data_IF_797679545613
#
_entry.id   IF_797679545613
#
_cell.length_a   1.000
_cell.length_b   1.000
_cell.length_c   1.000
_cell.angle_alpha   90.00
_cell.angle_beta   90.00
_cell.angle_gamma   90.00
#
_symmetry.space_group_name_H-M   'P 1'
#
loop_
_entity.id
_entity.type
_entity.pdbx_description
1 polymer ?
#
# COMPACT_ATOMS: atom_id res chain seq x y z
N UNK A 1 18.74 -9.74 10.74
CA UNK A 1 17.29 -10.27 10.59
C UNK A 1 16.68 -11.24 9.77
N UNK A 2 15.52 -11.83 9.44
CA UNK A 2 15.19 -12.78 9.41
C UNK A 2 14.68 -12.30 7.49
N UNK A 3 14.91 -12.95 6.86
CA UNK A 3 14.26 -12.25 5.17
C UNK A 3 13.51 -13.12 5.16
N UNK A 4 12.34 -12.93 4.62
CA UNK A 4 11.23 -13.51 3.99
C UNK A 4 10.96 -13.53 2.52
N UNK A 5 11.40 -14.49 2.08
CA UNK A 5 11.20 -14.46 0.26
C UNK A 5 10.26 -15.52 -0.08
N UNK A 6 9.27 -14.37 -1.04
CA UNK A 6 8.74 -15.25 -1.95
C UNK A 6 8.76 -15.13 -3.07
N UNK A 7 8.83 -16.07 -4.12
CA UNK A 7 8.41 -15.64 -5.66
C UNK A 7 7.41 -16.65 -6.23
N UNK A 8 7.65 -16.86 -7.64
CA UNK A 8 6.57 -17.41 -8.63
C UNK A 8 7.22 -18.10 -9.86
N UNK A 9 6.83 -19.11 -9.70
CA UNK A 9 7.38 -19.74 -11.28
C UNK A 9 6.22 -20.47 -12.10
N UNK A 10 6.66 -20.58 -13.53
CA UNK A 10 6.06 -21.04 -14.61
C UNK A 10 5.72 -22.63 -13.40
N UNK A 11 4.56 -23.31 -14.09
CA UNK A 11 4.41 -24.84 -13.74
C UNK A 11 5.19 -25.72 -13.91
N UNK A 12 6.10 -25.39 -15.19
CA UNK A 12 6.85 -27.04 -15.57
C UNK A 12 8.30 -26.58 -14.45
N UNK A 13 8.75 -25.86 -12.91
CA UNK A 13 9.57 -25.89 -12.78
C UNK A 13 9.18 -26.69 -11.44
N UNK A 14 10.03 -27.73 -11.04
CA UNK A 14 9.94 -28.37 -10.31
C UNK A 14 10.84 -28.32 -8.82
N UNK A 15 11.65 -27.56 -8.77
CA UNK A 15 12.43 -26.85 -7.76
C UNK A 15 13.01 -25.48 -8.24
N UNK A 16 13.43 -24.76 -6.79
CA UNK A 16 14.11 -23.66 -6.77
C UNK A 16 14.98 -23.69 -5.51
N UNK A 17 16.04 -22.82 -5.90
CA UNK A 17 17.22 -22.62 -4.67
C UNK A 17 17.27 -21.30 -4.98
N UNK A 18 17.40 -20.65 -3.89
CA UNK A 18 18.50 -19.51 -3.57
C UNK A 18 19.75 -19.44 -3.55
N UNK A 19 20.57 -18.86 -4.44
CA UNK A 19 22.32 -18.73 -4.52
C UNK A 19 22.57 -17.35 -3.56
N UNK A 20 22.76 -17.71 -2.63
CA UNK A 20 23.54 -16.54 -1.41
C UNK A 20 25.34 -16.79 -1.50
N UNK A 21 25.95 -15.91 -1.76
CA UNK A 21 26.71 -15.27 -1.48
C UNK A 21 27.47 -14.29 -0.64
N UNK A 22 27.48 -14.77 0.65
CA UNK A 22 27.88 -14.35 1.96
C UNK A 22 29.66 -14.46 2.23
N UNK A 23 29.65 -15.27 3.20
CA UNK A 23 31.12 -16.07 2.97
C UNK A 23 31.74 -17.14 2.24
N UNK A 24 30.51 -17.67 1.42
CA UNK A 24 30.76 -18.86 1.01
C UNK A 24 29.33 -18.99 0.05
N UNK A 25 29.37 -19.73 -0.81
CA UNK A 25 28.28 -19.89 -1.90
C UNK A 25 27.55 -21.08 -1.02
N UNK A 26 25.99 -20.62 -0.58
CA UNK A 26 24.94 -21.13 -0.45
C UNK A 26 23.57 -21.44 -1.13
N UNK A 27 23.45 -22.79 -1.54
CA UNK A 27 22.07 -23.04 -1.95
C UNK A 27 21.17 -23.58 -1.17
N UNK A 28 19.90 -22.57 -0.72
CA UNK A 28 18.78 -22.66 -0.17
C UNK A 28 17.44 -22.85 -0.93
N UNK A 29 17.44 -24.28 -0.69
CA UNK A 29 15.89 -24.66 -1.20
C UNK A 29 14.62 -23.95 -0.87
N UNK A 30 14.10 -23.47 -1.83
CA UNK A 30 12.80 -23.02 -1.45
C UNK A 30 11.41 -23.90 -1.23
N UNK A 31 10.73 -23.94 -0.54
CA UNK A 31 9.44 -24.74 -0.50
C UNK A 31 8.02 -23.94 -1.11
N UNK A 32 7.83 -25.16 -1.97
CA UNK A 32 5.90 -24.77 -2.70
C UNK A 32 5.15 -24.45 -1.49
N UNK A 33 4.82 -23.62 -2.08
CA UNK A 33 3.53 -23.42 -0.51
C UNK A 33 1.92 -23.30 -1.47
N UNK A 34 2.27 -23.13 -2.74
CA UNK A 34 0.95 -23.16 -3.24
C UNK A 34 0.95 -23.37 -4.61
N UNK A 35 0.05 -24.05 -5.54
CA UNK A 35 -0.20 -23.61 -6.80
C UNK A 35 -1.14 -23.92 -7.73
N UNK A 36 -1.44 -23.13 -8.61
CA UNK A 36 -2.45 -23.05 -9.67
C UNK A 36 -2.03 -23.47 -10.64
N UNK A 37 -3.23 -23.39 -11.96
CA UNK A 37 -3.20 -23.69 -13.43
C UNK A 37 -1.96 -23.10 -13.84
N UNK A 38 -1.52 -21.61 -13.41
CA UNK A 38 -0.44 -21.01 -14.30
C UNK A 38 0.55 -20.86 -13.35
N UNK A 39 0.76 -20.98 -12.17
CA UNK A 39 1.63 -20.30 -11.25
C UNK A 39 2.12 -21.45 -10.14
N UNK A 40 3.51 -21.60 -10.12
CA UNK A 40 3.71 -22.65 -8.70
C UNK A 40 4.92 -21.15 -7.40
N UNK A 41 3.71 -21.34 -6.50
CA UNK A 41 4.49 -20.17 -5.70
C UNK A 41 5.34 -20.73 -4.28
N UNK A 42 6.76 -19.92 -4.63
CA UNK A 42 7.57 -20.80 -3.30
C UNK A 42 7.98 -19.89 -2.10
N UNK A 43 8.46 -20.65 -0.97
CA UNK A 43 9.00 -19.75 -0.01
C UNK A 43 10.00 -20.00 0.64
N UNK A 44 10.65 -19.20 1.18
CA UNK A 44 11.99 -19.14 2.17
C UNK A 44 12.06 -18.39 3.15
N UNK A 45 12.60 -18.34 4.37
CA UNK A 45 12.78 -17.50 5.67
C UNK A 45 14.49 -18.26 6.16
N UNK A 46 15.23 -17.00 5.58
CA UNK A 46 16.65 -17.51 5.67
C UNK A 46 17.18 -16.14 6.44
N UNK A 47 18.65 -15.93 6.50
CA UNK A 47 19.44 -14.91 7.05
C UNK A 47 20.54 -14.91 6.56
N UNK A 48 20.86 -13.58 6.15
CA UNK A 48 22.34 -13.67 5.72
C UNK A 48 23.09 -13.57 6.58
N UNK A 49 24.68 -14.05 6.61
CA UNK A 49 25.32 -14.10 7.21
C UNK A 49 26.27 -12.81 7.23
N UNK A 50 26.37 -12.05 6.22
CA UNK A 50 27.60 -11.08 6.08
C UNK A 50 26.33 -9.67 5.82
N UNK A 51 26.70 -8.44 6.30
CA UNK A 51 26.26 -6.85 5.90
C UNK A 51 25.57 -6.72 4.41
N UNK A 52 26.61 -7.34 3.62
CA UNK A 52 26.41 -7.01 2.35
C UNK A 52 26.68 -8.78 1.32
N UNK A 53 25.96 -9.17 0.78
CA UNK A 53 25.77 -10.33 0.36
C UNK A 53 25.28 -10.36 -0.80
N UNK A 54 25.59 -10.88 -1.89
CA UNK A 54 25.57 -11.35 -3.41
C UNK A 54 24.08 -12.64 -3.51
N UNK A 55 23.27 -12.76 -4.15
CA UNK A 55 22.16 -13.78 -4.46
C UNK A 55 22.03 -13.54 -5.98
N UNK A 56 21.58 -14.71 -6.40
CA UNK A 56 20.87 -15.57 -7.83
C UNK A 56 19.73 -16.52 -7.46
N UNK A 57 19.56 -16.96 -8.41
CA UNK A 57 18.39 -17.98 -8.22
C UNK A 57 18.72 -18.84 -9.28
N UNK A 58 18.84 -20.12 -8.73
CA UNK A 58 18.66 -21.58 -9.63
C UNK A 58 17.30 -22.25 -9.41
N UNK A 59 16.81 -22.75 -10.47
CA UNK A 59 15.69 -23.59 -10.77
C UNK A 59 16.00 -25.33 -11.79
N UNK A 60 15.18 -26.23 -10.98
CA UNK A 60 15.14 -27.13 -12.15
C UNK A 60 13.79 -27.47 -12.34
N UNK A 61 13.69 -27.87 -13.62
CA UNK A 61 12.67 -28.17 -14.16
C UNK A 61 12.35 -29.38 -14.43
N UNK A 62 11.19 -29.81 -14.64
CA UNK A 62 10.16 -31.69 -14.39
C UNK A 62 11.27 -32.35 -15.25
N UNK A 63 11.64 -31.49 -16.56
CA UNK A 63 12.63 -32.33 -17.69
C UNK A 63 14.39 -32.41 -16.99
N UNK A 64 14.34 -32.06 -15.94
CA UNK A 64 15.75 -31.85 -14.72
C UNK A 64 16.42 -31.35 -15.76
N UNK A 65 16.22 -29.92 -16.28
CA UNK A 65 17.03 -29.23 -17.22
C UNK A 65 17.54 -27.72 -15.54
N UNK A 66 18.72 -27.56 -15.40
CA UNK A 66 18.89 -26.20 -14.64
C UNK A 66 18.63 -24.93 -15.36
N UNK A 67 18.10 -23.97 -14.68
CA UNK A 67 18.07 -22.84 -15.28
C UNK A 67 18.68 -21.42 -14.20
N UNK A 68 19.02 -20.71 -14.41
CA UNK A 68 19.46 -19.82 -13.64
C UNK A 68 18.89 -18.33 -13.85
N UNK A 69 18.83 -17.76 -12.77
CA UNK A 69 18.00 -16.56 -13.06
C UNK A 69 18.43 -14.93 -12.25
N UNK A 70 19.21 -14.30 -12.28
CA UNK A 70 20.14 -13.44 -12.37
C UNK A 70 19.53 -12.14 -12.72
N UNK A 71 20.17 -10.78 -12.62
CA UNK A 71 19.80 -9.42 -13.09
C UNK A 71 19.26 -9.49 -14.56
N UNK A 72 19.79 -9.87 -15.20
CA UNK A 72 19.72 -9.92 -16.79
C UNK A 72 18.41 -10.88 -16.88
N UNK A 73 17.74 -11.56 -16.60
CA UNK A 73 16.98 -12.74 -16.32
C UNK A 73 17.07 -14.11 -16.53
N UNK A 74 16.87 -14.74 -17.01
CA UNK A 74 17.06 -16.27 -17.12
C UNK A 74 17.94 -16.40 -18.06
N UNK A 75 18.98 -17.54 -17.54
CA UNK A 75 20.37 -18.03 -18.60
C UNK A 75 20.54 -19.46 -18.09
N UNK A 76 21.18 -20.58 -19.18
CA UNK A 76 21.38 -21.83 -18.90
C UNK A 76 22.75 -22.19 -18.41
N UNK A 77 23.29 -20.70 -17.72
CA UNK A 77 24.43 -20.89 -16.88
C UNK A 77 24.66 -19.47 -15.95
N UNK A 78 25.48 -19.88 -14.45
CA UNK A 78 25.35 -18.64 -13.18
C UNK A 78 26.19 -17.74 -13.92
N UNK A 79 26.01 -16.61 -14.26
CA UNK A 79 27.17 -15.29 -14.63
C UNK A 79 27.56 -15.12 -12.97
N UNK A 80 28.57 -14.55 -13.00
CA UNK A 80 29.41 -13.85 -11.62
C UNK A 80 29.22 -12.24 -11.94
N UNK A 81 28.55 -11.72 -12.70
CA UNK A 81 28.26 -10.29 -12.99
C UNK A 81 26.84 -9.58 -12.46
N UNK A 82 25.91 -10.89 -12.56
CA UNK A 82 24.35 -11.04 -12.35
C UNK A 82 24.03 -11.55 -11.65
N UNK A 83 24.15 -10.70 -10.70
CA UNK A 83 23.41 -11.10 -8.89
C UNK A 83 23.29 -9.82 -8.56
N UNK A 84 22.09 -10.26 -7.65
CA UNK A 84 21.47 -8.83 -7.08
C UNK A 84 22.50 -8.54 -6.01
N UNK A 85 22.72 -7.52 -5.12
CA UNK A 85 22.92 -7.23 -3.87
C UNK A 85 22.19 -6.99 -2.77
N UNK A 86 22.47 -7.50 -1.95
CA UNK A 86 21.62 -7.15 -0.71
C UNK A 86 23.23 -6.25 0.28
N UNK A 87 22.45 -5.57 0.90
CA UNK A 87 23.14 -4.75 1.67
C UNK A 87 21.83 -4.08 2.75
N UNK A 88 23.04 -4.56 3.96
CA UNK A 88 21.71 -4.64 5.64
C UNK A 88 21.29 -2.97 5.57
N UNK A 89 21.56 -2.16 5.38
CA UNK A 89 21.80 -0.37 5.26
C UNK A 89 21.01 0.11 4.15
N UNK A 90 20.85 -0.42 3.03
CA UNK A 90 20.07 -0.60 1.98
C UNK A 90 18.35 -0.81 2.21
N UNK A 91 17.88 -1.65 3.33
CA UNK A 91 17.02 -1.87 4.15
C UNK A 91 16.20 -1.22 5.40
N UNK A 92 15.82 -0.20 5.39
CA UNK A 92 15.51 0.51 6.20
C UNK A 92 14.27 -0.27 7.48
N UNK A 93 14.61 -0.68 8.23
CA UNK A 93 13.83 -1.20 9.45
C UNK A 93 12.53 -0.40 9.15
N UNK A 94 11.86 -0.58 8.65
CA UNK A 94 10.04 -0.10 8.43
C UNK A 94 9.45 -0.12 9.82
N UNK A 95 9.78 0.56 10.82
CA UNK A 95 8.82 0.91 11.92
C UNK A 95 7.36 0.89 11.66
N UNK A 96 6.93 -0.07 11.86
CA UNK A 96 4.98 0.23 11.38
C UNK A 96 4.78 0.76 12.78
N UNK A 97 3.93 1.92 12.58
CA UNK A 97 3.60 2.57 13.70
C UNK A 97 2.36 1.47 14.84
N UNK A 98 2.03 1.28 16.08
CA UNK A 98 1.70 0.52 16.61
C UNK A 98 0.14 0.58 16.81
N UNK A 99 -0.63 2.01 16.11
CA UNK A 99 -1.55 1.97 15.86
C UNK A 99 -2.43 1.32 14.80
N UNK A 100 -1.51 1.35 14.06
CA UNK A 100 -1.99 0.51 12.61
C UNK A 100 -2.29 -1.51 12.99
N UNK A 101 -1.64 -2.00 13.84
CA UNK A 101 -2.10 -2.97 14.10
C UNK A 101 -3.29 -2.94 14.84
N UNK A 102 -3.84 -4.07 14.15
CA UNK A 102 -5.30 -4.36 14.76
C UNK A 102 -6.14 -3.29 14.55
N UNK A 103 -5.98 -2.29 13.75
CA UNK A 103 -6.53 -0.92 13.25
C UNK A 103 -7.86 -1.24 12.64
N UNK A 104 -8.95 -0.04 12.93
CA UNK A 104 -10.08 -0.25 11.68
C UNK A 104 -10.20 0.86 10.93
N UNK A 105 -9.77 0.81 9.30
CA UNK A 105 -9.72 1.73 8.99
C UNK A 105 -11.14 2.53 7.97
N UNK A 106 -11.90 3.81 8.07
CA UNK A 106 -12.88 3.79 7.13
C UNK A 106 -12.78 4.95 6.10
N UNK A 107 -12.83 4.51 4.91
CA UNK A 107 -12.57 5.43 3.68
C UNK A 107 -13.68 6.53 3.96
N UNK A 108 -13.52 7.50 3.64
CA UNK A 108 -14.50 8.55 3.70
C UNK A 108 -14.24 9.06 1.99
N UNK A 109 -15.22 9.24 1.25
CA UNK A 109 -15.53 10.36 -0.15
C UNK A 109 -16.03 11.65 0.63
N UNK A 110 -15.82 12.71 0.91
CA UNK A 110 -16.19 13.75 2.15
C UNK A 110 -17.44 14.30 1.39
N UNK A 111 -16.99 14.76 -0.27
CA UNK A 111 -18.05 15.45 -1.08
C UNK A 111 -19.43 14.60 -0.75
N UNK A 112 -19.34 13.48 -0.68
CA UNK A 112 -20.94 12.59 -0.53
C UNK A 112 -20.63 11.76 1.14
N UNK A 113 -20.45 12.18 1.63
CA UNK A 113 -20.63 11.65 3.28
C UNK A 113 -21.46 12.24 3.83
N UNK A 114 -21.20 13.54 4.20
CA UNK A 114 -21.95 14.75 4.97
C UNK A 114 -21.83 16.10 4.05
N UNK A 115 -22.90 16.85 4.27
CA UNK A 115 -22.67 18.65 4.26
C UNK A 115 -22.82 18.42 5.36
N UNK A 116 -22.03 19.49 6.32
CA UNK A 116 -21.79 19.88 7.60
C UNK A 116 -22.19 21.56 7.20
N UNK A 117 -21.45 22.22 6.12
CA UNK A 117 -21.63 23.80 5.96
C UNK A 117 -22.34 24.08 4.98
N UNK A 118 -23.57 24.50 5.03
CA UNK A 118 -24.05 25.34 3.44
C UNK A 118 -23.35 26.49 2.83
N UNK A 119 -23.14 27.41 3.77
CA UNK A 119 -22.34 28.02 2.72
C UNK A 119 -21.19 28.02 2.19
N UNK A 120 -20.60 26.89 2.31
CA UNK A 120 -19.13 26.48 1.07
C UNK A 120 -20.29 25.24 0.17
N UNK A 121 -21.20 25.42 0.06
CA UNK A 121 -21.47 23.89 -0.90
C UNK A 121 -21.43 24.91 -1.94
N UNK A 122 -20.79 23.91 -3.21
CA UNK A 122 -20.89 24.59 -4.71
C UNK A 122 -22.37 24.92 -5.04
N UNK A 123 -22.60 26.30 -5.88
CA UNK A 123 -23.90 26.69 -6.75
C UNK A 123 -24.23 25.43 -7.33
N UNK A 124 -23.66 24.64 -8.24
CA UNK A 124 -24.33 23.43 -8.72
C UNK A 124 -24.50 22.18 -8.77
N UNK A 125 -24.43 22.19 -6.69
CA UNK A 125 -24.82 21.24 -6.15
C UNK A 125 -26.28 20.75 -6.29
N UNK A 126 -26.48 19.69 -6.49
CA UNK A 126 -27.80 18.84 -6.42
C UNK A 126 -28.26 18.46 -5.55
N UNK A 127 -29.55 18.32 -4.69
CA UNK A 127 -29.89 18.05 -3.57
C UNK A 127 -29.78 16.60 -3.08
N UNK A 128 -29.24 16.59 -1.78
CA UNK A 128 -28.58 15.90 -1.28
C UNK A 128 -29.33 14.37 -1.41
N UNK A 129 -30.57 14.25 -1.31
CA UNK A 129 -31.76 13.22 -1.31
C UNK A 129 -31.55 12.88 -2.96
N UNK A 130 -31.18 13.46 -3.94
CA UNK A 130 -31.01 13.48 -5.44
C UNK A 130 -30.70 11.88 -5.12
N UNK A 131 -30.78 11.37 -6.56
CA UNK A 131 -29.58 9.93 -7.15
C UNK A 131 -28.72 10.42 -7.88
N UNK A 132 -27.71 9.43 -6.54
CA UNK A 132 -26.22 10.37 -7.29
C UNK A 132 -26.04 10.16 -9.01
N UNK A 133 -24.90 10.92 -9.46
CA UNK A 133 -24.28 11.03 -10.37
C UNK A 133 -23.38 10.95 -10.43
N UNK A 134 -22.43 10.39 -11.66
CA UNK A 134 -20.84 10.80 -11.90
C UNK A 134 -20.60 11.95 -11.83
N UNK A 135 -20.91 12.93 -12.08
CA UNK A 135 -21.01 14.08 -12.20
C UNK A 135 -21.33 15.13 -11.05
N UNK A 136 -22.45 15.14 -10.23
CA UNK A 136 -22.92 15.82 -9.36
C UNK A 136 -22.49 15.84 -8.00
N UNK A 137 -23.00 17.14 -7.60
CA UNK A 137 -22.01 17.79 -6.92
C UNK A 137 -22.60 17.32 -5.79
N UNK A 138 -23.03 16.85 -4.60
CA UNK A 138 -23.73 17.09 -3.07
C UNK A 138 -23.44 17.87 -2.61
N UNK A 139 -21.90 18.33 -2.39
CA UNK A 139 -21.77 19.44 -1.07
C UNK A 139 -21.11 18.49 0.00
N UNK A 140 -20.79 17.53 -0.04
CA UNK A 140 -20.10 16.77 1.36
C UNK A 140 -19.00 17.95 1.68
N UNK A 141 -18.56 17.97 2.76
CA UNK A 141 -17.31 18.54 3.58
C UNK A 141 -16.73 17.99 4.65
N UNK A 142 -15.66 18.91 5.20
CA UNK A 142 -14.79 18.02 6.41
C UNK A 142 -15.78 18.48 7.89
N UNK A 143 -16.58 19.89 7.57
CA UNK A 143 -17.61 20.15 8.85
C UNK A 143 -18.74 18.69 8.91
N UNK A 144 -18.12 18.50 7.85
CA UNK A 144 -19.81 17.28 7.88
C UNK A 144 -18.99 15.91 8.29
N UNK A 145 -18.15 15.61 7.98
CA UNK A 145 -17.18 14.42 8.78
C UNK A 145 -16.77 14.50 10.17
N UNK A 146 -16.34 16.23 10.60
CA UNK A 146 -16.33 16.14 11.78
C UNK A 146 -17.96 16.05 12.65
N UNK A 147 -18.57 16.22 12.19
CA UNK A 147 -19.84 16.51 12.84
C UNK A 147 -20.05 14.96 13.07
N UNK A 148 -19.59 14.14 12.48
CA UNK A 148 -20.19 12.67 12.28
C UNK A 148 -18.73 11.86 12.73
N UNK A 149 -18.13 12.48 13.18
CA UNK A 149 -16.60 11.62 14.35
C UNK A 149 -17.16 10.76 15.03
N UNK A 150 -18.22 11.01 15.98
CA UNK A 150 -19.03 10.08 16.75
C UNK A 150 -19.26 8.79 16.54
N UNK A 151 -20.05 8.90 15.60
CA UNK A 151 -20.90 7.73 14.71
C UNK A 151 -19.62 7.46 14.17
N UNK A 152 -18.66 7.53 13.69
CA UNK A 152 -17.71 6.97 12.84
C UNK A 152 -16.91 5.85 14.61
N UNK A 153 -16.36 6.92 15.47
CA UNK A 153 -16.01 5.78 16.41
C UNK A 153 -17.04 4.62 17.13
N UNK A 154 -17.79 5.19 17.01
CA UNK A 154 -19.46 4.25 17.50
C UNK A 154 -19.41 2.85 16.30
N UNK A 155 -18.75 2.67 15.51
CA UNK A 155 -18.43 1.86 14.01
C UNK A 155 -17.46 1.37 15.17
N UNK A 156 -16.33 1.29 15.79
CA UNK A 156 -14.95 0.87 16.47
C UNK A 156 -13.92 1.20 15.32
N UNK A 157 -13.95 2.17 14.51
CA UNK A 157 -13.24 2.83 13.69
C UNK A 157 -11.96 3.78 14.33
N UNK A 158 -10.64 3.39 13.79
CA UNK A 158 -9.54 4.29 14.52
C UNK A 158 -8.60 5.01 13.82
N UNK A 159 -8.78 4.45 12.26
CA UNK A 159 -8.55 5.68 11.51
C UNK A 159 -9.42 5.83 10.25
N UNK A 160 -9.32 7.22 10.02
CA UNK A 160 -10.55 7.81 9.04
C UNK A 160 -9.65 8.21 7.73
N UNK A 161 -9.19 7.43 6.80
CA UNK A 161 -8.60 7.45 5.52
C UNK A 161 -10.09 8.26 4.70
N UNK A 162 -9.51 10.04 4.12
CA UNK A 162 -10.13 10.49 3.38
C UNK A 162 -9.86 10.64 2.24
N UNK A 163 -10.36 10.03 0.66
CA UNK A 163 -10.24 10.13 -0.36
C UNK A 163 -9.90 11.82 -0.97
N UNK A 164 -9.11 12.23 -1.93
CA UNK A 164 -8.59 13.65 -2.21
C UNK A 164 -9.26 14.80 -1.56
N UNK A 165 -8.70 15.90 -1.26
CA UNK A 165 -9.39 16.55 -0.63
C UNK A 165 -8.68 17.87 -1.08
N UNK A 166 -7.63 17.72 -1.40
CA UNK A 166 -6.97 19.37 -2.23
C UNK A 166 -7.61 19.62 -3.68
N UNK A 167 -7.10 21.07 -3.75
CA UNK A 167 -7.85 21.95 -5.13
C UNK A 167 -7.98 21.19 -5.75
N UNK A 168 -9.51 21.08 -6.70
CA UNK A 168 -9.58 20.34 -7.80
C UNK A 168 -10.83 20.70 -8.06
N UNK A 169 -11.26 20.75 -9.54
CA UNK A 169 -12.76 21.31 -10.26
C UNK A 169 -13.54 19.53 -10.34
N UNK A 170 -12.64 18.92 -10.03
CA UNK A 170 -13.86 17.49 -9.67
C UNK A 170 -14.54 17.23 -8.09
N UNK A 171 -15.69 16.44 -8.71
CA UNK A 171 -15.69 15.27 -7.50
C UNK A 171 -15.14 15.04 -6.49
N UNK A 172 -14.54 14.21 -6.66
CA UNK A 172 -13.44 13.14 -6.65
C UNK A 172 -11.77 13.70 -5.85
N UNK A 173 -11.83 14.53 -7.07
CA UNK A 173 -10.27 15.15 -6.29
C UNK A 173 -9.21 14.88 -7.06
N UNK A 174 -9.18 13.58 -7.58
CA UNK A 174 -7.92 12.65 -7.89
C UNK A 174 -7.26 13.52 -8.93
N UNK A 175 -7.63 14.87 -9.48
CA UNK A 175 -7.30 15.56 -10.83
C UNK A 175 -6.61 16.89 -9.87
N UNK A 176 -5.98 16.83 -8.48
CA UNK A 176 -5.80 17.91 -7.96
C UNK A 176 -4.86 19.11 -8.73
N UNK A 177 -4.76 20.17 -8.70
CA UNK A 177 -3.75 20.97 -9.16
C UNK A 177 -3.03 21.86 -8.31
N UNK A 178 -3.25 21.71 -6.65
CA UNK A 178 -2.08 22.27 -5.81
C UNK A 178 -2.69 20.99 -4.33
N UNK A 179 -1.31 20.37 -4.33
CA UNK A 179 -1.78 19.54 -3.38
C UNK A 179 -1.49 19.91 -2.04
N UNK A 180 -0.62 21.49 -1.39
CA UNK A 180 -0.38 22.00 -0.68
C UNK A 180 -1.54 22.85 -0.08
N UNK A 181 -3.00 22.66 -0.96
CA UNK A 181 -3.93 23.24 -0.65
C UNK A 181 -5.24 22.41 -0.30
N UNK A 182 -6.05 22.61 0.63
CA UNK A 182 -7.41 22.04 0.81
C UNK A 182 -8.68 22.75 0.25
N UNK A 183 -9.39 21.92 -0.99
CA UNK A 183 -10.16 22.59 -1.24
C UNK A 183 -11.08 23.61 -0.45
N UNK A 184 -11.82 24.84 -0.94
CA UNK A 184 -12.59 25.92 -0.17
C UNK A 184 -13.70 25.30 -0.20
N UNK A 185 -14.21 24.50 -1.16
CA UNK A 185 -15.97 23.50 -0.89
C UNK A 185 -15.43 22.34 0.21
N UNK A 186 -14.52 21.92 0.61
CA UNK A 186 -14.54 21.67 1.78
C UNK A 186 -14.41 22.18 3.07
N UNK A 187 -14.56 23.28 3.17
CA UNK A 187 -14.08 24.42 4.13
C UNK A 187 -12.20 24.54 4.48
N UNK A 188 -11.65 24.38 3.16
CA UNK A 188 -9.92 24.55 3.84
C UNK A 188 -9.32 23.86 4.55
N UNK A 189 -7.72 24.54 4.95
CA UNK A 189 -7.04 24.12 5.62
C UNK A 189 -7.60 24.21 7.24
N UNK A 190 -7.92 25.01 7.43
CA UNK A 190 -8.82 25.15 8.69
C UNK A 190 -9.81 24.01 9.14
N UNK A 191 -10.88 24.25 8.29
CA UNK A 191 -11.55 22.46 8.23
C UNK A 191 -10.77 21.21 8.48
N UNK A 192 -9.60 21.05 7.76
CA UNK A 192 -8.71 20.05 8.09
C UNK A 192 -8.35 20.03 9.21
N UNK A 193 -8.04 20.99 9.55
CA UNK A 193 -7.13 20.69 11.24
C UNK A 193 -8.13 20.78 12.11
N UNK A 194 -9.10 21.20 12.14
CA UNK A 194 -10.23 20.98 12.95
C UNK A 194 -10.67 19.70 13.44
N UNK A 195 -11.09 18.64 12.03
CA UNK A 195 -11.38 17.40 11.93
C UNK A 195 -10.09 16.49 12.43
N UNK A 196 -8.48 16.84 12.90
CA UNK A 196 -7.74 16.36 12.53
C UNK A 196 -7.63 16.15 14.45
N UNK A 197 -7.87 17.78 14.51
CA UNK A 197 -8.03 17.87 16.25
C UNK A 197 -8.97 16.91 16.99
N UNK A 198 -9.90 17.04 16.22
CA UNK A 198 -11.56 16.14 16.80
C UNK A 198 -10.84 14.59 16.79
N UNK A 199 -10.26 14.02 15.50
CA UNK A 199 -10.09 12.79 15.57
C UNK A 199 -9.08 12.59 16.52
N UNK A 200 -8.05 13.28 16.87
CA UNK A 200 -6.89 13.11 17.46
C UNK A 200 -7.00 12.72 19.26
N UNK A 201 -8.58 13.86 19.29
CA UNK A 201 -8.95 13.83 20.85
C UNK A 201 -9.83 12.89 21.28
N UNK A 202 -9.91 11.61 20.11
CA UNK A 202 -10.45 10.79 20.00
C UNK A 202 -9.38 9.05 20.45
N UNK A 203 -8.39 9.21 19.92
CA UNK A 203 -7.39 8.41 19.70
C UNK A 203 -7.30 7.91 17.93
N UNK A 204 -8.15 8.59 17.27
CA UNK A 204 -8.21 8.55 16.43
C UNK A 204 -7.08 8.89 15.17
N UNK A 205 -7.24 8.04 14.03
CA UNK A 205 -5.80 8.93 13.19
C UNK A 205 -6.62 9.21 11.80
N UNK A 206 -5.78 9.96 11.02
CA UNK A 206 -6.18 10.63 9.83
C UNK A 206 -5.06 10.46 8.80
N UNK A 207 -5.68 9.87 7.89
CA UNK A 207 -4.61 9.43 6.49
C UNK A 207 -5.22 9.90 4.85
N UNK A 208 -4.49 10.49 4.31
CA UNK A 208 -4.72 11.74 3.20
C UNK A 208 -4.45 10.82 2.19
#
# INVERSE_FOLDING_TARGET
GTVNLRIHSEPKIAKVWLLVEDDDLRPLELEMYAETDRFKFWNLNFNFRTPVSKFSFAAQTEDELNIYFGTSGVANFISPSEKWIYSSEDFPRHTIPDWVYGGVMYQIFPERFRNGNDEITPENSIPWESTPTRLGFHGGDLHGVTEKIDYIKDLGVNIIYLNPIFLSSSTHKYDAWDHFKVDDTFGGDEALKDLIKEAHSRNMKVVL
#
